data_IF_643846355626
#
_entry.id   IF_643846355626
#
_cell.length_a   1.000
_cell.length_b   1.000
_cell.length_c   1.000
_cell.angle_alpha   90.00
_cell.angle_beta   90.00
_cell.angle_gamma   90.00
#
_symmetry.space_group_name_H-M   'P 1'
#
loop_
_entity.id
_entity.type
_entity.pdbx_description
1 polymer ?
#
# COMPACT_ATOMS: atom_id res chain seq x y z
N UNK A 1 1.72 5.14 -15.52
CA UNK A 1 3.11 4.63 -14.43
C UNK A 1 3.82 3.97 -15.88
N UNK A 2 4.76 3.87 -16.49
CA UNK A 2 5.40 3.30 -17.35
C UNK A 2 5.80 1.82 -17.29
N UNK A 3 5.08 0.91 -17.64
CA UNK A 3 5.15 -0.06 -17.83
C UNK A 3 6.89 -0.98 -17.58
N UNK A 4 7.97 0.25 -18.04
CA UNK A 4 9.51 -0.01 -17.62
C UNK A 4 10.00 -0.20 -16.65
N UNK A 5 9.42 1.15 -15.64
CA UNK A 5 9.74 1.10 -14.22
C UNK A 5 9.23 -0.05 -13.65
N UNK A 6 8.16 -0.64 -13.40
CA UNK A 6 7.84 -1.55 -12.99
C UNK A 6 8.32 -3.12 -13.66
N UNK A 7 8.90 -3.06 -14.61
CA UNK A 7 9.76 -4.11 -15.07
C UNK A 7 11.27 -4.12 -14.76
N UNK A 8 12.22 -3.03 -14.68
CA UNK A 8 13.21 -2.81 -13.88
C UNK A 8 13.02 -3.05 -12.17
N UNK A 9 11.94 -2.79 -11.51
CA UNK A 9 12.02 -3.05 -10.21
C UNK A 9 11.49 -4.77 -9.42
N UNK A 10 10.74 -5.03 -10.92
CA UNK A 10 10.81 -6.88 -10.78
C UNK A 10 12.00 -7.30 -11.27
N UNK A 11 12.38 -7.09 -12.38
CA UNK A 11 13.71 -7.79 -12.88
C UNK A 11 14.71 -7.72 -11.62
N UNK A 12 14.93 -6.30 -11.07
CA UNK A 12 15.81 -6.14 -10.05
C UNK A 12 15.88 -7.06 -8.72
N UNK A 13 14.66 -7.83 -8.18
CA UNK A 13 14.36 -8.55 -7.02
C UNK A 13 13.41 -9.92 -7.62
N UNK A 14 14.47 -10.89 -7.16
CA UNK A 14 13.88 -12.40 -7.53
C UNK A 14 12.66 -12.82 -6.73
N UNK A 15 12.57 -12.20 -5.77
CA UNK A 15 11.31 -12.33 -5.02
C UNK A 15 10.21 -11.79 -5.39
N UNK A 16 10.28 -11.03 -6.27
CA UNK A 16 9.05 -10.06 -7.10
C UNK A 16 9.07 -10.67 -8.54
N UNK A 17 9.99 -11.39 -8.92
CA UNK A 17 10.28 -11.92 -10.35
C UNK A 17 8.72 -13.16 -10.61
N UNK A 18 8.16 -13.21 -9.90
CA UNK A 18 7.21 -14.90 -9.67
C UNK A 18 5.95 -13.80 -9.47
N UNK A 19 6.15 -12.94 -8.90
CA UNK A 19 4.74 -11.96 -8.59
C UNK A 19 4.37 -11.75 -9.87
N UNK A 20 2.46 -11.96 -9.97
CA UNK A 20 1.56 -11.89 -10.69
C UNK A 20 1.60 -10.60 -11.46
N UNK A 21 1.17 -9.90 -12.33
CA UNK A 21 1.30 -8.39 -11.96
C UNK A 21 -0.05 -7.57 -11.76
N UNK A 22 -0.87 -8.59 -11.71
CA UNK A 22 -2.54 -8.06 -10.94
C UNK A 22 -2.33 -8.06 -9.49
N UNK A 23 -1.16 -8.62 -8.95
CA UNK A 23 -1.51 -8.15 -7.06
C UNK A 23 -0.19 -7.23 -7.17
N UNK A 24 0.59 -6.83 -7.95
CA UNK A 24 1.45 -5.78 -7.97
C UNK A 24 0.40 -4.47 -8.25
N UNK A 25 -0.04 -4.38 -8.87
CA UNK A 25 -1.43 -3.44 -9.39
C UNK A 25 -2.86 -3.23 -7.67
N UNK A 26 -2.72 -4.09 -7.07
CA UNK A 26 -3.51 -4.32 -6.57
C UNK A 26 -2.86 -3.63 -4.89
N UNK A 27 -1.46 -4.34 -4.87
CA UNK A 27 -0.67 -3.69 -3.99
C UNK A 27 -0.64 -1.92 -3.91
N UNK A 28 -0.55 -1.71 -5.28
CA UNK A 28 -0.46 -0.06 -5.33
C UNK A 28 -1.75 0.51 -5.09
N UNK A 29 -2.72 -0.11 -5.27
CA UNK A 29 -4.14 0.13 -5.32
C UNK A 29 -4.28 0.43 -3.86
N UNK A 30 -4.34 -0.61 -3.19
CA UNK A 30 -4.32 -0.62 -1.78
C UNK A 30 -3.46 0.50 -0.56
N UNK A 31 -2.11 0.17 -1.32
CA UNK A 31 -0.91 1.03 -0.62
C UNK A 31 -1.20 2.93 -0.77
N UNK A 32 -1.85 3.03 -1.82
CA UNK A 32 -2.45 4.61 -2.31
C UNK A 32 -3.78 4.77 -1.62
N UNK A 33 -4.47 3.99 -1.37
CA UNK A 33 -5.50 4.29 -0.59
C UNK A 33 -5.21 4.50 0.74
N UNK A 34 -4.40 3.88 1.26
CA UNK A 34 -3.79 3.69 2.52
C UNK A 34 -3.10 4.55 2.95
N UNK A 35 -2.14 5.75 2.04
CA UNK A 35 -1.51 6.48 2.32
C UNK A 35 -2.02 7.50 3.45
N UNK A 36 -3.10 7.99 3.61
CA UNK A 36 -3.12 8.79 4.46
C UNK A 36 -3.15 7.98 5.93
N UNK A 37 -3.73 6.78 6.06
CA UNK A 37 -3.33 6.58 7.42
C UNK A 37 -1.74 5.99 7.67
N UNK A 38 -1.38 5.53 6.53
CA UNK A 38 0.30 5.57 6.75
C UNK A 38 1.08 6.98 7.33
N UNK A 39 0.49 8.12 6.13
CA UNK A 39 0.68 9.19 6.78
C UNK A 39 0.79 9.75 8.68
N UNK A 40 -0.50 9.46 8.98
CA UNK A 40 -1.13 9.65 10.17
C UNK A 40 0.05 8.84 11.19
N UNK A 41 0.80 7.45 10.89
CA UNK A 41 0.92 6.71 11.74
C UNK A 41 2.43 6.90 11.93
N UNK A 42 2.93 8.50 11.15
CA UNK A 42 4.19 8.72 11.43
C UNK A 42 4.72 9.39 12.31
N UNK A 43 4.86 9.08 13.64
CA UNK A 43 5.32 9.78 14.81
C UNK A 43 5.81 11.33 14.69
N UNK A 44 5.97 11.84 13.33
CA UNK A 44 6.74 13.19 13.13
C UNK A 44 5.70 13.60 11.94
N UNK A 45 5.45 14.67 11.64
CA UNK A 45 4.79 15.17 10.21
C UNK A 45 6.35 15.21 9.17
N UNK A 46 6.36 14.24 8.77
CA UNK A 46 7.25 14.17 7.28
C UNK A 46 6.36 14.27 6.08
N UNK A 47 6.79 15.00 5.05
CA UNK A 47 6.00 14.85 3.79
C UNK A 47 6.75 14.26 2.78
N UNK A 48 7.43 13.03 3.07
CA UNK A 48 7.80 11.61 2.35
C UNK A 48 7.38 10.32 2.88
N UNK A 49 7.73 9.63 2.23
CA UNK A 49 7.21 8.10 2.52
C UNK A 49 8.27 7.55 3.67
N UNK A 50 7.47 6.98 4.52
CA UNK A 50 8.52 6.23 5.53
C UNK A 50 9.15 5.60 4.67
N UNK A 51 10.31 5.12 5.68
CA UNK A 51 11.35 3.63 5.05
C UNK A 51 10.25 2.46 5.50
N UNK A 52 9.77 2.52 6.33
CA UNK A 52 8.96 1.10 6.77
C UNK A 52 7.43 1.27 6.96
N UNK A 53 6.89 0.14 6.62
CA UNK A 53 5.01 0.71 7.00
C UNK A 53 5.32 0.05 7.86
N UNK A 54 3.95 0.96 8.96
CA UNK A 54 3.23 0.31 9.96
C UNK A 54 2.81 -0.80 10.19
N UNK A 55 2.76 -1.30 11.09
CA UNK A 55 2.91 -2.75 11.54
C UNK A 55 1.48 -3.48 10.69
N UNK A 56 0.42 -2.70 11.16
CA UNK A 56 -1.08 -2.83 11.04
C UNK A 56 -1.41 -2.95 9.55
N UNK A 57 -0.54 -1.87 8.91
CA UNK A 57 -1.02 -1.17 7.45
C UNK A 57 -0.18 -2.76 6.69
N UNK A 58 0.98 -3.12 7.00
CA UNK A 58 1.92 -3.98 6.62
C UNK A 58 1.19 -5.86 6.68
N UNK A 59 0.53 -5.96 7.79
CA UNK A 59 -0.24 -6.95 8.27
C UNK A 59 -1.72 -7.22 7.13
N UNK A 60 -1.99 -6.18 6.89
CA UNK A 60 -3.76 -6.04 6.51
C UNK A 60 -2.82 -6.18 4.43
N UNK A 61 -1.78 -4.91 4.03
CA UNK A 61 -1.36 -5.62 3.07
C UNK A 61 -1.06 -7.21 2.71
N UNK A 62 -0.48 -8.07 3.64
CA UNK A 62 -0.32 -9.37 3.56
C UNK A 62 -1.11 -10.52 2.92
N UNK A 63 -2.26 -9.61 4.23
CA UNK A 63 -3.16 -11.04 3.78
C UNK A 63 -4.10 -10.15 2.37
N UNK A 64 -4.33 -9.18 2.45
CA UNK A 64 -5.27 -8.59 1.15
C UNK A 64 -4.40 -8.99 -0.43
N UNK A 65 -2.95 -8.65 -0.53
CA UNK A 65 -2.57 -9.53 -2.08
C UNK A 65 -2.09 -10.66 -1.92
N UNK A 66 -2.32 -11.43 -0.43
CA UNK A 66 -1.65 -12.44 -0.55
C UNK A 66 -0.16 -13.27 -0.76
N UNK A 67 0.61 -12.31 -0.44
CA UNK A 67 1.94 -12.50 -0.47
C UNK A 67 2.67 -12.48 0.78
N UNK A 68 3.87 -12.90 0.58
CA UNK A 68 4.75 -12.96 1.86
C UNK A 68 5.22 -11.18 2.16
N UNK A 69 5.26 -11.78 3.97
CA UNK A 69 5.50 -10.14 4.65
C UNK A 69 6.82 -9.85 3.63
N UNK A 70 7.76 -10.37 3.34
CA UNK A 70 9.06 -10.10 2.81
C UNK A 70 8.70 -9.34 1.59
N UNK A 71 7.90 -10.09 0.59
CA UNK A 71 7.85 -9.68 -0.79
C UNK A 71 6.87 -8.14 -0.60
N UNK A 72 6.01 -7.78 0.90
CA UNK A 72 5.15 -6.54 0.72
C UNK A 72 6.45 -5.29 0.97
N UNK A 73 7.67 -5.57 2.11
CA UNK A 73 8.61 -4.83 2.11
C UNK A 73 9.38 -4.78 0.69
N UNK A 74 9.63 -5.41 0.33
CA UNK A 74 10.51 -5.22 -1.32
C UNK A 74 9.69 -4.44 -2.38
N UNK A 75 8.39 -4.59 -1.89
CA UNK A 75 7.56 -3.63 -2.86
C UNK A 75 7.08 -2.63 -2.37
N UNK A 76 7.06 -2.53 -0.99
CA UNK A 76 6.86 -0.89 -0.13
C UNK A 76 8.18 -0.13 -0.94
N UNK A 77 9.59 -1.13 -0.39
CA UNK A 77 10.60 -0.73 -1.17
C UNK A 77 10.86 -0.09 -2.29
N UNK A 78 10.51 -0.57 -2.95
CA UNK A 78 10.18 -0.33 -4.69
C UNK A 78 9.58 0.85 -5.14
N UNK A 79 8.27 0.99 -4.49
CA UNK A 79 7.31 1.79 -5.03
C UNK A 79 7.14 2.95 -4.23
N UNK A 80 7.56 2.87 -3.03
CA UNK A 80 7.03 3.86 -1.49
C UNK A 80 6.97 5.36 -2.63
N UNK A 81 7.47 5.72 -3.29
CA UNK A 81 8.56 7.14 -4.13
C UNK A 81 6.72 7.45 -4.91
N UNK A 82 6.55 6.37 -5.71
CA UNK A 82 5.04 6.21 -6.70
C UNK A 82 4.15 6.53 -5.57
N UNK A 83 3.99 5.63 -4.80
CA UNK A 83 2.75 5.77 -3.81
C UNK A 83 2.82 7.29 -3.10
N UNK A 84 3.49 7.76 -3.24
CA UNK A 84 3.58 9.20 -2.51
C UNK A 84 3.57 10.36 -3.61
N UNK A 85 4.40 10.44 -4.59
CA UNK A 85 4.20 11.11 -5.59
C UNK A 85 2.70 11.28 -6.48
N UNK A 86 2.12 9.94 -6.71
CA UNK A 86 0.98 9.78 -7.18
C UNK A 86 -0.29 10.97 -5.92
N UNK A 87 -0.96 11.70 -6.57
CA UNK A 87 -2.21 12.48 -6.41
C UNK A 87 -2.90 11.90 -6.34
N UNK A 88 -3.77 11.69 -5.18
CA UNK A 88 -5.18 10.90 -4.65
C UNK A 88 -6.20 11.49 -6.42
N UNK A 89 -7.17 10.16 -6.38
CA UNK A 89 -7.89 11.02 -8.20
C UNK A 89 -8.22 12.27 -7.95
N UNK A 90 -8.15 12.77 -8.94
CA UNK A 90 -8.94 14.30 -8.93
C UNK A 90 -10.28 14.16 -8.59
N UNK A 91 -11.17 13.28 -8.22
CA UNK A 91 -12.75 13.48 -8.52
C UNK A 91 -13.35 12.19 -7.60
N UNK A 92 -13.88 12.71 -6.73
CA UNK A 92 -14.62 12.00 -5.70
C UNK A 92 -15.05 10.61 -6.40
N UNK A 93 -15.86 10.47 -7.29
CA UNK A 93 -16.66 9.41 -8.41
C UNK A 93 -15.32 8.42 -8.70
N UNK A 94 -13.91 8.85 -9.08
CA UNK A 94 -13.03 7.64 -9.62
C UNK A 94 -12.41 7.30 -8.18
N UNK A 95 -12.61 8.52 -7.14
CA UNK A 95 -12.03 7.55 -5.47
C UNK A 95 -13.13 6.32 -5.71
N UNK A 96 -14.53 6.62 -5.48
CA UNK A 96 -15.32 5.79 -5.34
C UNK A 96 -15.71 4.63 -5.83
N UNK A 97 -15.70 4.38 -7.44
CA UNK A 97 -15.30 3.40 -8.22
C UNK A 97 -14.00 2.67 -7.88
N UNK A 98 -13.22 3.26 -7.57
CA UNK A 98 -11.63 2.21 -7.11
C UNK A 98 -11.99 2.31 -5.93
N UNK A 99 -12.49 2.76 -4.52
CA UNK A 99 -13.11 1.76 -3.00
C UNK A 99 -13.35 0.93 -3.34
N UNK A 100 -14.90 0.81 -4.21
CA UNK A 100 -15.86 0.03 -4.64
C UNK A 100 -15.38 -1.55 -4.64
N UNK A 101 -13.87 -1.60 -5.35
CA UNK A 101 -13.61 -2.99 -5.25
C UNK A 101 -12.71 -3.36 -4.11
N UNK A 102 -12.09 -2.30 -3.51
CA UNK A 102 -11.18 -2.69 -2.29
C UNK A 102 -12.25 -2.68 -0.95
N UNK A 103 -13.61 -2.33 -0.64
CA UNK A 103 -14.49 -2.59 0.11
C UNK A 103 -14.72 -3.96 0.93
N UNK A 104 -14.73 -5.13 -0.15
CA UNK A 104 -14.47 -6.63 0.40
C UNK A 104 -13.25 -6.96 1.02
N UNK A 105 -12.01 -6.60 0.49
CA UNK A 105 -10.79 -6.78 1.22
C UNK A 105 -10.69 -6.03 2.90
N UNK A 106 -11.65 -4.64 3.03
CA UNK A 106 -11.27 -4.36 4.11
C UNK A 106 -12.44 -5.28 5.12
N UNK A 107 -13.35 -5.14 4.67
CA UNK A 107 -14.79 -6.02 5.40
C UNK A 107 -14.34 -7.50 5.65
N UNK A 108 -12.61 -8.31 4.67
CA UNK A 108 -12.80 -9.64 5.10
C UNK A 108 -11.81 -9.58 5.95
N UNK A 109 -10.84 -8.84 5.68
CA UNK A 109 -9.35 -8.45 6.70
C UNK A 109 -9.25 -7.95 7.56
N UNK A 110 -9.73 -6.77 7.75
CA UNK A 110 -9.88 -5.12 8.67
C UNK A 110 -8.72 -4.89 8.64
N UNK A 111 -8.50 -3.33 8.58
CA UNK A 111 -7.65 -2.84 9.04
C UNK A 111 -7.90 -2.64 10.78
N UNK A 112 -6.66 -3.37 11.57
CA UNK A 112 -6.63 -3.33 12.82
C UNK A 112 -6.15 -1.60 13.44
N UNK A 113 -7.16 -0.06 13.03
CA UNK A 113 -7.07 0.70 13.81
C UNK A 113 -6.69 0.59 15.19
N UNK A 114 -5.51 0.44 15.48
CA UNK A 114 -4.83 0.76 16.82
C UNK A 114 -5.10 2.22 16.90
N UNK A 115 -6.30 2.51 17.10
CA UNK A 115 -6.66 4.02 18.14
C UNK A 115 -6.04 3.98 19.15
N UNK A 116 -5.18 4.88 18.92
CA UNK A 116 -4.93 4.79 20.75
C UNK A 116 -6.25 4.69 21.97
N UNK A 117 -6.12 4.02 22.88
CA UNK A 117 -6.79 4.26 24.16
C UNK A 117 -6.46 5.42 24.95
N UNK A 118 -7.57 6.27 24.60
CA UNK A 118 -7.24 7.41 25.10
C UNK A 118 -7.69 7.20 26.38
N UNK A 119 -7.10 6.84 27.47
CA UNK A 119 -7.39 6.35 28.76
C UNK A 119 -7.84 7.74 29.82
N UNK A 120 -8.59 7.95 30.65
CA UNK A 120 -8.53 9.33 31.05
C UNK A 120 -7.85 9.01 32.63
#
# INVERSE_FOLDING_TARGET
MLVSELLLALAGNPLLSGLELPRVELFLALARYLKPTIAYAQASYTPDPPATLPVNVQNFLVLSVGVSDEAIKHLWHAFRLDVWQHAAASTRDDEMRQAAHLIPLFLKYGLGLQLCKCTP
#
